data_IF_321174410795
#
_entry.id   IF_321174410795
#
_cell.length_a   1.000
_cell.length_b   1.000
_cell.length_c   1.000
_cell.angle_alpha   90.00
_cell.angle_beta   90.00
_cell.angle_gamma   90.00
#
_symmetry.space_group_name_H-M   'P 1'
#
loop_
_entity.id
_entity.type
_entity.pdbx_description
1 polymer ?
#
# COMPACT_ATOMS: atom_id res chain seq x y z
N UNK A 1 -35.00 -51.36 -24.44
CA UNK A 1 -35.31 -50.48 -23.44
C UNK A 1 -34.86 -48.87 -23.49
N UNK A 2 -33.78 -49.08 -23.62
CA UNK A 2 -33.82 -47.06 -23.23
C UNK A 2 -34.26 -46.22 -24.36
N UNK A 3 -35.18 -46.65 -25.68
CA UNK A 3 -35.53 -46.14 -27.16
C UNK A 3 -36.80 -46.07 -26.61
N UNK A 4 -37.18 -46.99 -26.37
CA UNK A 4 -38.78 -46.83 -25.83
C UNK A 4 -39.25 -45.98 -24.64
N UNK A 5 -38.14 -45.92 -24.22
CA UNK A 5 -38.26 -44.73 -22.79
C UNK A 5 -38.01 -43.40 -23.19
N UNK A 6 -37.10 -43.12 -24.19
CA UNK A 6 -36.88 -41.93 -24.89
C UNK A 6 -38.23 -41.51 -25.58
N UNK A 7 -38.92 -42.45 -26.39
CA UNK A 7 -40.06 -42.24 -27.25
C UNK A 7 -41.13 -41.51 -26.68
N UNK A 8 -41.53 -42.43 -25.08
CA UNK A 8 -42.49 -42.25 -24.46
C UNK A 8 -42.30 -40.72 -23.94
N UNK A 9 -41.27 -40.28 -23.65
CA UNK A 9 -40.58 -39.12 -22.78
C UNK A 9 -41.11 -38.28 -24.47
N UNK A 10 -40.58 -38.30 -25.43
CA UNK A 10 -40.69 -36.91 -26.38
C UNK A 10 -42.52 -37.15 -26.63
N UNK A 11 -43.27 -37.80 -26.65
CA UNK A 11 -44.23 -37.85 -27.14
C UNK A 11 -45.54 -37.72 -25.82
N UNK A 12 -44.59 -37.36 -24.68
CA UNK A 12 -45.66 -36.86 -24.00
C UNK A 12 -45.50 -35.15 -23.58
N UNK A 13 -45.80 -34.28 -23.93
CA UNK A 13 -45.62 -32.81 -23.81
C UNK A 13 -45.62 -32.58 -22.47
N UNK A 14 -46.02 -32.85 -21.69
CA UNK A 14 -45.80 -33.47 -19.83
C UNK A 14 -44.75 -33.56 -19.29
N UNK A 15 -44.29 -34.51 -19.83
CA UNK A 15 -42.64 -34.69 -19.57
C UNK A 15 -41.35 -34.08 -19.93
N UNK A 16 -41.85 -33.47 -21.12
CA UNK A 16 -40.48 -33.07 -22.05
C UNK A 16 -40.76 -31.32 -21.19
N UNK A 17 -41.89 -30.81 -20.54
CA UNK A 17 -41.77 -29.60 -20.01
C UNK A 17 -41.18 -29.96 -18.56
N UNK A 18 -41.65 -30.73 -18.07
CA UNK A 18 -41.02 -31.15 -16.97
C UNK A 18 -39.11 -31.59 -17.14
N UNK A 19 -39.03 -31.98 -17.95
CA UNK A 19 -37.43 -32.22 -18.17
C UNK A 19 -36.73 -31.05 -18.06
N UNK A 20 -37.07 -30.03 -19.45
CA UNK A 20 -36.76 -29.11 -19.66
C UNK A 20 -36.49 -27.59 -18.50
N UNK A 21 -38.15 -27.95 -17.43
CA UNK A 21 -37.70 -27.53 -16.36
C UNK A 21 -36.64 -27.58 -15.01
N UNK A 22 -36.36 -28.59 -14.90
CA UNK A 22 -35.67 -29.94 -14.66
C UNK A 22 -33.90 -28.86 -15.20
N UNK A 23 -33.84 -29.27 -15.98
CA UNK A 23 -32.32 -28.46 -16.86
C UNK A 23 -32.08 -27.07 -16.72
N UNK A 24 -32.82 -26.27 -16.60
CA UNK A 24 -33.43 -24.65 -16.53
C UNK A 24 -33.32 -24.06 -15.25
N UNK A 25 -33.81 -25.00 -14.12
CA UNK A 25 -33.51 -24.92 -13.06
C UNK A 25 -31.77 -25.42 -12.28
N UNK A 26 -31.69 -26.14 -12.88
CA UNK A 26 -29.91 -26.49 -12.76
C UNK A 26 -28.90 -26.08 -13.01
N UNK A 27 -29.27 -25.28 -14.46
CA UNK A 27 -28.30 -23.96 -15.32
C UNK A 27 -28.68 -22.65 -14.06
N UNK A 28 -29.69 -22.58 -13.73
CA UNK A 28 -29.75 -21.12 -13.31
C UNK A 28 -29.45 -21.39 -11.72
N UNK A 29 -29.07 -22.17 -10.97
CA UNK A 29 -28.69 -22.72 -9.66
C UNK A 29 -27.11 -22.62 -9.64
N UNK A 30 -26.12 -23.05 -10.89
CA UNK A 30 -25.05 -23.03 -10.90
C UNK A 30 -24.36 -21.74 -11.05
N UNK A 31 -25.33 -20.58 -12.33
CA UNK A 31 -25.05 -19.55 -12.87
C UNK A 31 -25.40 -18.64 -11.38
N UNK A 32 -26.29 -18.61 -10.58
CA UNK A 32 -26.24 -17.87 -9.51
C UNK A 32 -25.09 -18.18 -8.38
N UNK A 33 -24.85 -19.66 -7.95
CA UNK A 33 -23.61 -19.88 -7.43
C UNK A 33 -22.24 -19.33 -7.92
N UNK A 34 -22.00 -19.59 -9.50
CA UNK A 34 -21.03 -18.86 -9.71
C UNK A 34 -21.10 -17.11 -9.25
N UNK A 35 -22.13 -16.86 -10.14
CA UNK A 35 -21.81 -15.67 -10.11
C UNK A 35 -21.80 -14.97 -7.70
N UNK A 36 -22.42 -15.30 -7.45
CA UNK A 36 -22.26 -15.22 -5.95
C UNK A 36 -20.92 -15.58 -5.74
N UNK A 37 -20.31 -16.69 -6.06
CA UNK A 37 -18.62 -16.73 -5.89
C UNK A 37 -17.69 -15.80 -6.31
N UNK A 38 -18.35 -15.13 -7.62
CA UNK A 38 -17.62 -13.79 -7.99
C UNK A 38 -17.76 -12.82 -7.15
N UNK A 39 -19.03 -12.44 -6.89
CA UNK A 39 -19.30 -11.38 -5.71
C UNK A 39 -18.71 -11.64 -4.95
N UNK A 40 -18.61 -12.12 -3.83
CA UNK A 40 -17.87 -12.88 -2.57
C UNK A 40 -15.85 -12.96 -3.12
N UNK A 41 -15.32 -13.46 -4.49
CA UNK A 41 -13.94 -13.06 -4.22
C UNK A 41 -13.54 -11.77 -4.50
N UNK A 42 -14.62 -10.77 -5.65
CA UNK A 42 -14.84 -9.34 -5.76
C UNK A 42 -14.48 -8.99 -3.95
N UNK A 43 -15.14 -8.81 -3.54
CA UNK A 43 -15.45 -8.34 -1.94
C UNK A 43 -14.52 -8.41 -1.47
N UNK A 44 -14.11 -10.25 -1.08
CA UNK A 44 -12.50 -10.41 -0.43
C UNK A 44 -11.75 -9.31 -1.05
N UNK A 45 -11.24 -9.26 -2.09
CA UNK A 45 -10.30 -8.43 -2.75
C UNK A 45 -10.23 -7.21 -2.67
N UNK A 46 -11.26 -6.57 -2.75
CA UNK A 46 -11.29 -4.82 -2.02
C UNK A 46 -11.18 -4.87 -0.65
N UNK A 47 -11.52 -5.88 0.20
CA UNK A 47 -11.33 -5.20 1.81
C UNK A 47 -9.71 -5.79 1.83
N UNK A 48 -9.33 -6.62 0.95
CA UNK A 48 -7.67 -6.97 1.11
C UNK A 48 -7.06 -5.62 0.54
N UNK A 49 -7.34 -5.05 -0.72
CA UNK A 49 -6.60 -3.60 -0.80
C UNK A 49 -7.26 -2.77 -0.20
N UNK A 50 -8.23 -2.47 0.66
CA UNK A 50 -8.37 -1.39 1.71
C UNK A 50 -7.66 -1.78 2.93
N UNK A 51 -7.45 -2.83 3.20
CA UNK A 51 -6.54 -3.19 4.62
C UNK A 51 -5.19 -2.73 4.11
N UNK A 52 -4.68 -3.14 2.89
CA UNK A 52 -2.91 -2.52 2.09
C UNK A 52 -2.93 -1.39 1.91
N UNK A 53 -4.22 -0.74 1.53
CA UNK A 53 -3.93 0.91 1.43
C UNK A 53 -4.00 0.84 2.80
N UNK A 54 -4.41 1.17 4.22
CA UNK A 54 -4.16 1.25 5.61
C UNK A 54 -3.10 1.18 5.71
N UNK A 55 -2.49 0.03 5.74
CA UNK A 55 -1.13 -0.35 5.85
C UNK A 55 -0.08 0.57 5.01
N UNK A 56 -0.35 1.17 3.86
CA UNK A 56 0.51 2.12 3.31
C UNK A 56 0.59 3.44 4.06
N UNK A 57 -0.68 3.79 4.61
CA UNK A 57 -0.74 4.83 5.44
C UNK A 57 -0.26 4.93 6.56
N UNK A 58 -0.36 4.03 7.19
CA UNK A 58 0.51 3.81 8.40
C UNK A 58 2.05 3.60 8.55
N UNK A 59 2.12 2.95 7.35
CA UNK A 59 3.95 3.12 6.85
C UNK A 59 4.22 4.73 6.64
N UNK A 60 3.55 5.41 6.03
CA UNK A 60 3.74 6.82 5.65
C UNK A 60 4.20 7.49 6.87
N UNK A 61 3.41 7.21 8.31
CA UNK A 61 3.26 7.81 9.60
C UNK A 61 4.87 7.07 10.18
N UNK A 62 4.99 6.10 9.96
CA UNK A 62 6.00 5.70 10.76
C UNK A 62 7.53 6.24 9.93
N UNK A 63 7.40 6.17 9.11
CA UNK A 63 8.39 6.67 7.96
C UNK A 63 8.33 8.27 8.43
N UNK A 64 7.68 8.90 8.86
CA UNK A 64 7.84 10.76 9.05
C UNK A 64 8.26 10.37 10.53
N UNK A 65 7.82 9.45 11.28
CA UNK A 65 8.44 9.08 12.31
C UNK A 65 10.05 8.93 12.99
N UNK A 66 10.61 8.29 11.82
CA UNK A 66 11.80 7.80 11.79
C UNK A 66 12.75 8.86 11.22
N UNK A 67 12.33 10.10 10.10
CA UNK A 67 13.03 10.74 9.48
C UNK A 67 13.52 11.81 11.26
N UNK A 68 11.84 12.00 11.77
CA UNK A 68 12.47 13.16 12.63
C UNK A 68 12.88 12.32 14.01
N UNK A 69 13.48 10.84 14.03
CA UNK A 69 14.32 10.55 14.66
C UNK A 69 15.33 10.52 14.80
N UNK A 70 15.81 10.65 13.44
CA UNK A 70 17.26 11.04 12.86
C UNK A 70 17.84 12.32 13.23
N UNK A 71 17.06 13.73 12.63
CA UNK A 71 17.54 14.55 13.21
C UNK A 71 17.63 14.89 14.68
N UNK A 72 16.72 14.37 15.53
CA UNK A 72 17.21 13.87 17.27
C UNK A 72 18.08 13.48 17.46
N UNK A 73 18.63 12.59 16.46
CA UNK A 73 19.89 11.63 17.06
C UNK A 73 21.54 12.81 16.33
N UNK A 74 21.16 13.17 15.34
CA UNK A 74 22.21 14.80 14.93
C UNK A 74 22.27 15.33 16.29
N UNK A 75 21.08 15.93 16.54
CA UNK A 75 21.50 17.08 18.16
C UNK A 75 22.24 16.04 18.49
N UNK A 76 21.89 15.08 19.47
CA UNK A 76 22.45 14.30 20.50
C UNK A 76 23.82 13.99 19.96
N UNK A 77 24.17 13.83 18.66
CA UNK A 77 25.52 13.46 18.45
C UNK A 77 26.76 14.72 18.56
N UNK A 78 26.17 16.01 18.61
CA UNK A 78 26.68 17.12 18.68
C UNK A 78 26.86 17.62 19.73
N UNK A 79 26.08 17.17 20.63
CA UNK A 79 25.74 17.22 22.37
C UNK A 79 26.80 16.21 23.24
N UNK A 80 27.52 15.24 22.38
CA UNK A 80 28.30 13.98 22.68
C UNK A 80 27.34 13.36 23.38
N UNK A 81 26.10 13.38 23.50
CA UNK A 81 25.55 12.24 24.26
C UNK A 81 25.65 10.50 23.87
N UNK A 82 25.91 9.65 24.87
CA UNK A 82 26.65 8.55 24.02
C UNK A 82 24.73 7.57 24.32
N UNK A 83 24.61 7.33 22.88
CA UNK A 83 23.58 6.63 22.29
C UNK A 83 23.76 5.37 22.55
N UNK A 84 23.30 4.77 23.19
CA UNK A 84 22.75 3.22 23.84
C UNK A 84 21.76 2.85 23.25
N UNK A 85 21.74 2.67 22.13
CA UNK A 85 20.39 1.98 21.25
C UNK A 85 20.83 0.58 21.22
N UNK A 86 20.41 -0.23 21.28
CA UNK A 86 20.30 -1.68 20.74
C UNK A 86 18.89 -2.11 20.31
N UNK A 87 18.62 -1.84 19.10
CA UNK A 87 17.36 -1.62 18.58
C UNK A 87 18.01 -2.89 17.32
N UNK A 88 16.84 -4.04 17.81
CA UNK A 88 16.39 -5.09 16.68
C UNK A 88 16.06 -4.59 15.75
N UNK A 89 17.39 -4.67 14.51
CA UNK A 89 17.04 -4.44 12.71
C UNK A 89 15.87 -4.67 12.21
N UNK A 90 14.55 -3.80 13.04
CA UNK A 90 13.03 -3.85 12.44
C UNK A 90 13.18 -3.35 10.92
N UNK A 91 13.07 -4.00 9.41
CA UNK A 91 13.04 -3.85 8.31
C UNK A 91 12.65 -2.20 8.35
N UNK A 92 13.45 -1.57 7.62
CA UNK A 92 13.18 -0.18 7.10
C UNK A 92 11.42 0.16 6.70
N UNK A 93 10.79 0.77 7.14
CA UNK A 93 9.47 1.06 6.94
C UNK A 93 9.42 1.74 5.22
N UNK A 94 10.67 2.63 4.64
CA UNK A 94 10.72 2.21 3.39
C UNK A 94 10.79 0.94 2.17
N UNK A 95 11.55 0.08 3.11
CA UNK A 95 11.24 -1.18 2.26
C UNK A 95 10.03 -2.09 2.10
N UNK A 96 9.19 -1.81 2.88
CA UNK A 96 7.86 -2.28 3.66
C UNK A 96 6.92 -1.15 2.22
N UNK A 97 6.92 0.20 2.68
CA UNK A 97 6.11 0.63 1.37
C UNK A 97 6.54 0.31 0.18
N UNK A 98 7.40 -0.14 -0.05
CA UNK A 98 8.21 -0.16 -1.91
C UNK A 98 7.77 -1.81 -1.96
N UNK A 99 7.49 -2.71 -1.19
CA UNK A 99 7.14 -4.11 -1.15
C UNK A 99 5.39 -3.82 -1.74
N UNK A 100 4.83 -3.32 -0.84
CA UNK A 100 3.30 -2.68 -0.92
C UNK A 100 3.24 -2.49 -1.94
N UNK A 101 3.83 -1.59 -3.02
CA UNK A 101 2.99 -0.35 -4.09
C UNK A 101 3.65 -1.61 -4.99
N UNK A 102 4.46 -2.74 -5.33
CA UNK A 102 4.61 -3.19 -5.93
C UNK A 102 4.11 -4.77 -6.34
N UNK A 103 3.47 -5.06 -5.02
CA UNK A 103 2.63 -6.47 -5.22
C UNK A 103 1.39 -5.99 -5.20
N UNK A 104 1.06 -4.72 -4.62
CA UNK A 104 -0.86 -4.31 -4.79
C UNK A 104 -0.75 -3.51 -5.65
N UNK A 105 -0.23 -2.58 -5.97
CA UNK A 105 -0.36 -0.91 -6.16
C UNK A 105 0.40 -0.48 -7.70
N UNK A 106 0.62 -1.48 -8.39
CA UNK A 106 1.29 -1.39 -9.15
C UNK A 106 1.17 -0.27 -10.39
N UNK A 107 -0.56 0.13 -10.89
CA UNK A 107 -1.05 1.24 -11.32
C UNK A 107 -1.01 2.42 -10.33
N UNK A 108 -0.52 2.22 -9.37
CA UNK A 108 -0.14 3.70 -8.59
C UNK A 108 1.16 4.21 -8.64
N UNK A 109 2.28 3.09 -8.74
CA UNK A 109 3.30 3.62 -9.58
C UNK A 109 3.45 4.31 -10.66
N UNK A 110 2.72 4.03 -11.57
CA UNK A 110 2.63 5.17 -12.91
C UNK A 110 1.40 6.19 -12.62
N UNK A 111 0.69 5.98 -12.26
CA UNK A 111 -0.05 7.55 -11.65
C UNK A 111 0.35 8.53 -11.09
N UNK A 112 1.15 8.36 -9.71
CA UNK A 112 1.44 8.70 -8.43
C UNK A 112 3.35 8.76 -8.99
N UNK A 113 3.94 8.68 -9.94
CA UNK A 113 5.40 8.87 -10.41
C UNK A 113 5.91 10.15 -10.35
N UNK A 114 5.50 11.19 -10.29
CA UNK A 114 5.72 12.67 -9.74
C UNK A 114 5.86 12.48 -8.22
N UNK A 115 4.79 12.34 -7.41
CA UNK A 115 5.28 12.62 -5.61
C UNK A 115 5.94 11.67 -5.58
N UNK A 116 5.59 9.95 -6.25
CA UNK A 116 7.12 9.24 -5.62
C UNK A 116 8.60 9.40 -6.09
N UNK A 117 8.70 10.44 -7.27
CA UNK A 117 10.41 10.83 -7.47
C UNK A 117 10.44 11.72 -6.68
N UNK A 118 9.51 12.76 -6.25
CA UNK A 118 9.72 13.84 -5.60
C UNK A 118 10.18 13.41 -4.18
N UNK A 119 9.16 12.32 -3.63
CA UNK A 119 9.61 11.52 -2.16
C UNK A 119 10.83 11.08 -2.00
N UNK A 120 11.26 10.45 -3.39
CA UNK A 120 12.37 9.69 -3.23
C UNK A 120 13.76 10.73 -3.01
N UNK A 121 13.84 11.94 -3.95
CA UNK A 121 14.63 13.07 -3.91
C UNK A 121 14.80 13.40 -2.93
N UNK A 122 14.10 14.06 -2.33
CA UNK A 122 13.64 14.66 -0.66
C UNK A 122 13.94 13.64 -0.05
N UNK A 123 14.35 12.91 0.16
CA UNK A 123 14.33 11.64 1.08
C UNK A 123 16.03 11.35 1.13
N UNK A 124 16.46 11.34 -0.27
CA UNK A 124 18.40 11.21 -0.68
C UNK A 124 18.89 12.70 -0.07
N UNK A 125 18.33 13.71 -0.56
CA UNK A 125 18.84 14.73 0.48
C UNK A 125 18.65 15.09 1.46
N UNK A 126 17.89 15.17 2.25
CA UNK A 126 17.65 14.58 3.53
C UNK A 126 18.67 13.78 4.12
N UNK A 127 18.86 12.68 3.69
CA UNK A 127 19.72 11.09 4.34
C UNK A 127 21.05 11.94 4.01
N UNK A 128 21.68 12.66 2.61
CA UNK A 128 23.20 12.95 2.31
C UNK A 128 23.36 14.07 3.75
N UNK A 129 22.35 14.95 3.84
CA UNK A 129 22.81 16.16 4.78
C UNK A 129 23.16 15.49 6.28
N UNK A 130 22.07 14.04 6.75
CA UNK A 130 22.68 13.51 7.81
C UNK A 130 23.93 12.85 7.80
N UNK A 131 24.28 12.45 6.63
CA UNK A 131 25.38 11.61 6.75
C UNK A 131 26.07 12.39 6.57
N UNK A 132 26.41 13.70 5.90
CA UNK A 132 27.19 14.65 5.93
C UNK A 132 27.51 14.81 7.62
N UNK A 133 27.09 15.37 8.64
CA UNK A 133 26.95 15.39 9.68
C UNK A 133 27.62 14.30 10.81
N UNK A 134 26.99 12.92 10.01
CA UNK A 134 27.67 11.76 10.81
C UNK A 134 29.16 11.76 10.48
N UNK A 135 29.60 12.15 9.16
CA UNK A 135 30.80 12.31 8.65
C UNK A 135 31.95 13.13 8.67
N UNK A 136 31.58 14.79 9.11
CA UNK A 136 32.03 15.40 9.85
C UNK A 136 32.75 15.37 11.62
N UNK A 137 33.93 15.90 11.69
CA UNK A 137 34.28 16.31 12.32
C UNK A 137 33.76 17.29 13.28
N UNK A 138 34.50 17.94 13.98
CA UNK A 138 34.07 18.60 15.08
C UNK A 138 33.71 19.96 14.52
N UNK A 139 32.65 20.31 14.84
CA UNK A 139 31.87 21.36 14.02
C UNK A 139 31.75 22.81 15.31
N UNK A 140 32.34 23.83 14.43
CA UNK A 140 31.45 24.93 15.82
C UNK A 140 30.19 25.05 15.57
N UNK A 141 29.77 26.27 16.70
CA UNK A 141 28.88 26.17 17.16
C UNK A 141 27.52 26.73 15.85
N UNK A 142 28.20 27.71 15.02
CA UNK A 142 28.03 28.09 13.90
C UNK A 142 27.14 27.29 12.84
N UNK A 143 28.63 26.89 12.88
CA UNK A 143 28.03 25.37 11.54
C UNK A 143 27.32 24.10 11.83
N UNK A 144 27.28 24.04 12.99
CA UNK A 144 25.97 23.83 13.26
C UNK A 144 24.84 23.82 13.58
N UNK A 145 24.65 25.12 13.67
CA UNK A 145 23.06 26.16 13.79
C UNK A 145 22.73 25.89 12.40
N UNK A 146 23.53 26.19 11.50
CA UNK A 146 23.06 26.67 10.37
C UNK A 146 22.76 24.71 9.54
N UNK A 147 23.57 23.62 9.87
CA UNK A 147 23.68 22.27 9.38
C UNK A 147 22.05 21.90 10.12
N UNK A 148 21.70 22.65 11.29
CA UNK A 148 20.26 22.43 11.73
C UNK A 148 19.33 22.79 10.89
N UNK A 149 19.65 23.96 10.55
CA UNK A 149 18.24 24.61 9.95
C UNK A 149 18.38 23.78 8.86
N UNK A 150 19.39 24.02 7.83
CA UNK A 150 19.56 22.58 6.74
C UNK A 150 18.91 21.62 6.84
N UNK A 151 18.90 20.97 7.50
CA UNK A 151 17.94 19.41 8.10
C UNK A 151 16.54 19.63 8.12
N UNK A 152 16.16 21.10 8.92
CA UNK A 152 14.75 21.03 9.47
C UNK A 152 14.23 21.39 8.13
N UNK A 153 14.70 22.16 7.25
CA UNK A 153 14.32 22.55 5.80
C UNK A 153 14.02 21.22 4.88
N UNK A 154 14.91 20.49 5.14
CA UNK A 154 14.86 19.17 4.60
C UNK A 154 13.73 18.28 4.93
N UNK A 155 13.95 18.12 6.22
CA UNK A 155 12.52 17.36 7.15
C UNK A 155 11.67 18.17 6.77
N UNK A 156 11.13 18.91 6.35
CA UNK A 156 9.91 19.90 6.00
C UNK A 156 9.25 19.57 4.94
N UNK A 157 9.96 19.84 3.62
CA UNK A 157 10.07 19.33 2.32
C UNK A 157 9.50 17.75 1.85
N UNK A 158 10.71 16.93 2.84
CA UNK A 158 10.15 15.22 3.00
C UNK A 158 8.93 15.16 3.63
N UNK A 159 8.49 15.75 4.20
CA UNK A 159 7.05 15.62 5.42
C UNK A 159 6.15 16.24 4.37
N UNK A 160 6.44 17.18 3.60
CA UNK A 160 5.22 17.81 2.28
C UNK A 160 5.14 16.62 1.25
N UNK A 161 6.08 16.02 0.80
CA UNK A 161 6.34 14.64 -0.23
C UNK A 161 5.46 13.85 0.05
N UNK A 162 5.76 13.47 1.43
CA UNK A 162 5.08 12.22 2.35
C UNK A 162 3.22 12.79 2.72
N UNK A 163 2.86 13.76 2.67
CA UNK A 163 1.71 14.03 3.15
C UNK A 163 0.92 14.21 1.16
N UNK A 164 1.96 14.42 0.41
CA UNK A 164 0.97 14.39 -0.74
C UNK A 164 0.92 12.72 -1.18
N UNK A 165 1.81 11.85 -0.69
CA UNK A 165 1.46 10.61 -0.87
C UNK A 165 0.34 10.07 -0.23
N UNK A 166 0.06 10.82 0.83
CA UNK A 166 -1.38 9.94 1.95
C UNK A 166 -2.19 10.59 1.17
N UNK A 167 -2.43 11.71 0.96
CA UNK A 167 -3.46 12.04 0.13
C UNK A 167 -3.73 11.51 -1.68
N UNK A 168 -2.72 10.79 -2.11
CA UNK A 168 -2.75 10.29 -3.17
C UNK A 168 -3.52 8.90 -2.84
N UNK A 169 -2.92 7.95 -1.60
CA UNK A 169 -3.10 7.14 -1.61
C UNK A 169 -4.68 7.01 -0.58
N UNK A 170 -5.53 8.50 0.01
CA UNK A 170 -6.65 8.39 0.29
C UNK A 170 -7.51 8.57 -0.65
N UNK A 171 -6.95 9.32 -1.87
CA UNK A 171 -8.08 9.65 -3.35
C UNK A 171 -7.88 8.16 -4.23
N UNK A 172 -7.33 6.98 -3.81
CA UNK A 172 -7.35 5.92 -4.29
C UNK A 172 -8.08 5.19 -3.35
N UNK A 173 -8.20 5.54 -1.83
CA UNK A 173 -9.11 4.77 -1.41
C UNK A 173 -10.20 5.41 -1.48
N UNK A 174 -11.06 6.63 -2.00
CA UNK A 174 -12.26 6.60 -2.31
C UNK A 174 -12.14 6.54 -3.77
N UNK A 175 -11.67 6.26 -4.75
CA UNK A 175 -12.00 5.96 -6.18
C UNK A 175 -12.45 4.17 -6.00
N UNK A 176 -12.14 3.17 -5.40
CA UNK A 176 -11.77 2.09 -5.62
C UNK A 176 -13.22 1.67 -4.71
N UNK A 177 -13.33 2.44 -3.93
CA UNK A 177 -14.71 2.09 -2.86
C UNK A 177 -15.90 2.84 -2.37
N UNK A 178 -15.80 3.98 -3.31
CA UNK A 178 -17.45 5.11 -3.64
C UNK A 178 -17.00 5.11 -4.79
#
# INVERSE_FOLDING_TARGET
MYKELIASIINNPALVSGFIGVILGFFSSLLTSIYVQRSVNKRERQQLLLSKLEELYLITERMNFQFFSDLIRVQKKWDRVPFTSNYDLEPSPLNLFEMLLNIYFQEYKSTSASALRQFYKSRDDFTKAVNSVYSAGVLDDSEKEKKFIELGLLLNQLRSSLSNIQQEISLLAKKNFY
#
